data_IF_411965542977
#
_entry.id   IF_411965542977
#
_cell.length_a   1.000
_cell.length_b   1.000
_cell.length_c   1.000
_cell.angle_alpha   90.00
_cell.angle_beta   90.00
_cell.angle_gamma   90.00
#
_symmetry.space_group_name_H-M   'P 1'
#
loop_
_entity.id
_entity.type
_entity.pdbx_description
1 polymer ?
#
# COMPACT_ATOMS: atom_id res chain seq x y z
N UNK A 1 25.09 2.92 16.84
CA UNK A 1 24.23 3.80 16.10
C UNK A 1 24.02 2.90 15.24
N UNK A 2 23.99 2.21 14.05
CA UNK A 2 23.61 1.22 13.45
C UNK A 2 22.36 0.86 13.95
N UNK A 3 22.33 0.19 14.74
CA UNK A 3 21.51 -0.54 14.98
C UNK A 3 19.71 0.01 15.37
N UNK A 4 20.15 1.40 15.92
CA UNK A 4 18.84 2.42 15.85
C UNK A 4 18.21 2.88 14.08
N UNK A 5 19.25 2.72 13.48
CA UNK A 5 18.88 3.28 12.09
C UNK A 5 18.35 2.18 11.21
N UNK A 6 18.72 0.57 12.11
CA UNK A 6 18.32 -0.06 11.30
C UNK A 6 16.97 -1.00 11.70
N UNK A 7 16.24 -0.03 12.72
CA UNK A 7 15.40 -0.26 13.65
C UNK A 7 14.40 0.66 13.19
N UNK A 8 14.65 2.05 13.18
CA UNK A 8 13.81 3.40 12.35
C UNK A 8 13.38 2.66 10.83
N UNK A 9 14.38 1.66 10.48
CA UNK A 9 13.69 1.40 8.84
C UNK A 9 12.86 0.72 8.56
N UNK A 10 12.86 -0.42 9.56
CA UNK A 10 12.06 -1.26 10.10
C UNK A 10 10.42 -0.79 10.18
N UNK A 11 10.32 0.06 11.29
CA UNK A 11 9.34 0.65 12.02
C UNK A 11 8.86 1.49 10.66
N UNK A 12 9.42 2.40 9.97
CA UNK A 12 8.84 2.95 8.67
C UNK A 12 8.33 2.49 7.69
N UNK A 13 8.76 1.01 6.96
CA UNK A 13 8.32 -0.21 6.64
C UNK A 13 7.00 -0.72 6.85
N UNK A 14 7.17 -0.94 8.30
CA UNK A 14 5.87 -1.57 8.99
C UNK A 14 4.82 -0.11 9.12
N UNK A 15 4.93 0.83 8.61
CA UNK A 15 3.71 1.94 8.67
C UNK A 15 3.58 1.98 7.96
N UNK A 16 4.33 1.74 6.04
CA UNK A 16 4.04 1.94 5.29
C UNK A 16 2.67 0.92 4.42
N UNK A 17 3.18 -0.30 4.97
CA UNK A 17 2.43 -1.80 4.93
C UNK A 17 1.38 -1.55 5.55
N UNK A 18 1.32 -0.99 6.76
CA UNK A 18 0.06 -0.73 7.20
C UNK A 18 -0.98 0.34 6.52
N UNK A 19 -0.56 1.76 6.04
CA UNK A 19 -0.91 2.45 5.60
C UNK A 19 -1.26 1.74 4.29
N UNK A 20 -0.39 1.22 3.60
CA UNK A 20 -0.85 0.03 1.83
C UNK A 20 -2.23 -1.07 2.00
N UNK A 21 -2.45 -1.27 3.75
CA UNK A 21 -3.24 -2.47 3.88
C UNK A 21 -4.85 -1.29 4.70
N UNK A 22 -4.41 -0.17 5.27
CA UNK A 22 -5.78 0.50 5.43
C UNK A 22 -6.86 1.47 4.19
N UNK A 23 -5.60 1.72 2.98
CA UNK A 23 -6.18 2.22 1.59
C UNK A 23 -7.10 1.32 0.94
N UNK A 24 -6.19 0.12 0.73
CA UNK A 24 -7.21 -1.55 0.21
C UNK A 24 -8.78 -1.87 1.23
N UNK A 25 -8.93 -1.19 2.36
CA UNK A 25 -9.97 -1.46 3.49
C UNK A 25 -10.81 -0.60 3.58
N UNK A 26 -10.61 0.52 2.42
CA UNK A 26 -12.12 1.45 2.40
C UNK A 26 -13.03 0.73 1.99
N UNK A 27 -14.12 1.90 2.32
CA UNK A 27 -15.36 1.04 1.70
C UNK A 27 -15.68 1.53 0.43
N UNK A 28 -15.10 2.33 -0.14
CA UNK A 28 -14.65 2.64 -2.05
C UNK A 28 -14.43 1.33 -2.61
N UNK A 29 -13.55 0.36 -1.69
CA UNK A 29 -13.18 -0.59 -2.77
C UNK A 29 -14.32 -1.66 -2.54
N UNK A 30 -15.63 -1.61 -2.23
CA UNK A 30 -16.91 -2.15 -1.82
C UNK A 30 -17.80 -1.66 -2.71
N UNK A 31 -17.91 -0.64 -3.08
CA UNK A 31 -19.02 0.54 -3.55
C UNK A 31 -19.50 -0.08 -5.19
N UNK A 32 -18.75 -0.87 -5.41
CA UNK A 32 -18.82 -1.65 -6.99
C UNK A 32 -20.36 -2.62 -6.46
N UNK A 33 -19.92 -3.49 -5.61
CA UNK A 33 -20.92 -4.10 -5.20
C UNK A 33 -22.50 -3.55 -4.91
N UNK A 34 -22.71 -2.63 -4.57
CA UNK A 34 -24.06 -1.28 -4.13
C UNK A 34 -24.45 -1.01 -5.41
N UNK A 35 -23.94 -0.79 -6.75
CA UNK A 35 -23.64 -0.04 -7.69
C UNK A 35 -24.55 -1.25 -8.93
N UNK A 36 -25.34 -2.06 -8.89
CA UNK A 36 -25.53 -2.78 -9.71
C UNK A 36 -26.47 -2.63 -10.51
N UNK A 37 -27.31 -3.05 -11.76
CA UNK A 37 -28.09 -3.01 -12.96
C UNK A 37 -29.35 -2.93 -11.93
N UNK A 38 -29.87 -3.54 -11.14
CA UNK A 38 -30.86 -3.66 -10.32
C UNK A 38 -30.89 -2.12 -9.29
N UNK A 39 -30.33 -1.80 -9.12
CA UNK A 39 -30.19 0.09 -7.86
C UNK A 39 -30.11 1.00 -9.22
N UNK A 40 -29.59 0.99 -9.90
CA UNK A 40 -29.59 2.01 -10.74
C UNK A 40 -30.04 2.46 -12.08
N UNK A 41 -31.03 3.26 -11.86
CA UNK A 41 -31.70 3.73 -13.27
C UNK A 41 -31.35 4.85 -13.97
N UNK A 42 -30.89 5.38 -14.91
CA UNK A 42 -30.63 6.73 -15.58
C UNK A 42 -29.68 6.39 -16.62
N UNK A 43 -29.42 7.92 -17.09
CA UNK A 43 -28.13 7.28 -18.65
C UNK A 43 -27.16 7.27 -18.18
N UNK A 44 -26.31 7.34 -16.82
CA UNK A 44 -25.06 7.35 -17.00
C UNK A 44 -24.42 6.12 -15.87
N UNK A 45 -25.01 5.06 -15.53
CA UNK A 45 -24.49 4.23 -14.28
C UNK A 45 -23.34 3.24 -15.10
N UNK A 46 -23.06 3.25 -16.37
CA UNK A 46 -21.99 2.50 -17.05
C UNK A 46 -20.64 3.67 -16.73
N UNK A 47 -20.97 5.24 -17.19
CA UNK A 47 -19.86 6.18 -16.94
C UNK A 47 -19.13 6.11 -15.46
N UNK A 48 -20.14 6.23 -14.83
CA UNK A 48 -19.88 6.07 -13.02
C UNK A 48 -18.73 4.90 -12.62
N UNK A 49 -19.43 3.42 -13.05
CA UNK A 49 -18.90 2.42 -12.55
C UNK A 49 -17.36 2.67 -13.48
N UNK A 50 -17.03 2.71 -14.32
CA UNK A 50 -15.77 3.44 -15.11
C UNK A 50 -14.95 3.96 -14.25
N UNK A 51 -15.82 5.25 -14.08
CA UNK A 51 -14.37 5.89 -13.01
C UNK A 51 -14.59 5.51 -11.74
N UNK A 52 -15.35 4.52 -10.90
CA UNK A 52 -15.02 3.78 -9.92
C UNK A 52 -13.82 2.71 -9.92
N UNK A 53 -14.08 2.10 -11.18
CA UNK A 53 -12.49 1.28 -11.49
C UNK A 53 -11.82 1.55 -11.36
N UNK A 54 -11.70 3.04 -12.32
CA UNK A 54 -10.17 3.76 -12.43
C UNK A 54 -10.04 3.88 -11.12
N UNK A 55 -10.22 4.58 -10.26
CA UNK A 55 -10.25 5.16 -8.92
C UNK A 55 -9.71 4.20 -8.05
N UNK A 56 -9.91 2.74 -8.09
CA UNK A 56 -9.78 1.53 -7.55
C UNK A 56 -8.39 1.09 -7.84
N UNK A 57 -8.82 1.09 -9.04
CA UNK A 57 -7.02 0.58 -9.90
C UNK A 57 -5.64 1.25 -9.10
N UNK A 58 -6.16 3.55 -9.28
CA UNK A 58 -5.43 3.97 -8.37
C UNK A 58 -5.11 3.66 -7.25
N UNK A 59 -6.28 3.22 -6.24
CA UNK A 59 -5.55 3.05 -5.22
C UNK A 59 -4.87 1.63 -5.14
N UNK A 60 -4.89 0.34 -5.76
CA UNK A 60 -3.91 -0.39 -5.73
C UNK A 60 -3.00 -0.51 -6.54
N UNK A 61 -2.29 0.34 -7.15
CA UNK A 61 -0.94 0.57 -7.86
C UNK A 61 -0.71 1.45 -6.45
N UNK A 62 -1.36 2.30 -5.63
CA UNK A 62 -0.66 3.09 -4.80
C UNK A 62 -0.05 2.60 -3.17
N UNK A 63 -0.83 1.36 -3.47
CA UNK A 63 -0.60 0.35 -2.12
C UNK A 63 0.34 -0.58 -2.52
N UNK A 64 0.44 -1.09 -4.05
CA UNK A 64 1.66 -1.65 -4.21
C UNK A 64 2.87 -1.21 -4.41
N UNK A 65 2.58 0.20 -4.75
CA UNK A 65 3.98 1.03 -4.79
C UNK A 65 4.39 1.53 -2.96
N UNK A 66 3.90 1.60 -1.75
CA UNK A 66 3.62 1.95 -0.47
C UNK A 66 4.57 -0.36 -0.50
N UNK A 67 4.20 -0.91 -0.74
CA UNK A 67 4.41 -1.98 -0.66
C UNK A 67 5.83 -2.23 -0.96
N UNK A 68 6.00 -1.97 -2.07
CA UNK A 68 7.16 -1.78 -2.46
C UNK A 68 8.63 -1.56 -2.02
N UNK A 69 7.78 0.35 -1.39
CA UNK A 69 8.93 1.23 -0.68
C UNK A 69 9.16 0.45 0.42
N UNK A 70 8.10 -0.31 1.06
CA UNK A 70 8.39 -1.34 2.81
C UNK A 70 9.23 -1.94 2.52
N UNK A 71 9.81 -2.73 1.20
CA UNK A 71 10.49 -3.83 1.20
C UNK A 71 12.14 -3.65 0.81
N UNK A 72 12.34 -1.84 0.20
CA UNK A 72 13.34 -1.32 0.10
C UNK A 72 14.12 -1.05 1.49
N UNK A 73 12.82 -0.32 2.20
CA UNK A 73 13.31 -0.60 3.46
C UNK A 73 14.28 -1.23 4.36
N UNK A 74 12.82 -2.13 4.37
CA UNK A 74 13.74 -3.66 5.10
C UNK A 74 15.10 -4.33 4.30
N UNK A 75 15.28 -4.42 3.06
CA UNK A 75 16.67 -4.49 2.74
C UNK A 75 17.48 -3.34 3.03
N UNK A 76 17.46 -2.65 3.35
CA UNK A 76 17.98 -1.28 3.65
C UNK A 76 19.19 -1.41 5.43
N UNK A 77 17.92 -1.87 5.82
CA UNK A 77 17.88 -2.35 7.41
C UNK A 77 18.59 -3.67 7.20
N UNK A 78 18.50 -4.58 6.48
CA UNK A 78 19.29 -5.92 6.83
C UNK A 78 20.75 -5.25 6.31
N UNK A 79 21.03 -4.95 4.90
CA UNK A 79 22.11 -3.79 4.42
C UNK A 79 23.28 -3.39 5.82
N UNK A 80 22.27 -2.50 6.62
CA UNK A 80 23.18 -1.74 7.69
C UNK A 80 23.33 -3.18 9.03
N UNK A 81 23.05 -4.07 9.22
CA UNK A 81 22.69 -4.83 10.17
C UNK A 81 24.26 -5.88 9.77
N UNK A 82 24.72 -6.12 8.69
CA UNK A 82 25.27 -6.92 8.14
C UNK A 82 26.44 -6.11 8.20
N UNK A 83 26.59 -5.11 7.72
CA UNK A 83 27.67 -4.26 7.61
C UNK A 83 28.09 -4.07 8.62
N UNK A 84 27.29 -3.73 9.86
CA UNK A 84 28.04 -3.69 11.91
C UNK A 84 28.27 -4.55 12.02
N UNK A 85 27.93 -5.53 11.37
CA UNK A 85 28.17 -7.24 12.10
C UNK A 85 29.83 -7.75 11.83
N UNK A 86 29.98 -7.22 9.85
CA UNK A 86 31.07 -7.35 9.37
C UNK A 86 32.49 -6.19 10.13
N UNK A 87 31.99 -5.06 10.83
CA UNK A 87 32.78 -4.24 11.24
C UNK A 87 33.17 -4.55 13.06
N UNK A 88 32.64 -5.66 13.59
CA UNK A 88 32.75 -6.33 15.11
C UNK A 88 33.30 -7.58 14.85
N UNK A 89 33.32 -8.10 13.79
CA UNK A 89 34.31 -9.54 13.62
C UNK A 89 35.32 -9.42 13.23
#
# INVERSE_FOLDING_TARGET
MTHHQSTALRQRAHRLRRFAEQIECTPAMSLERHATVDTWRGPRPEECLQLLHQAQHRIHETAEELRRHAWLLDQQADELELAAAAVLS
#
